data_IF_359057140728
#
_entry.id   IF_359057140728
#
_cell.length_a   1.000
_cell.length_b   1.000
_cell.length_c   1.000
_cell.angle_alpha   90.00
_cell.angle_beta   90.00
_cell.angle_gamma   90.00
#
_symmetry.space_group_name_H-M   'P 1'
#
loop_
_entity.id
_entity.type
_entity.pdbx_description
1 polymer ?
#
# COMPACT_ATOMS: atom_id res chain seq x y z
N UNK A 1 13.85 -12.95 -23.84
CA UNK A 1 15.13 -11.75 -22.84
C UNK A 1 15.89 -12.64 -22.11
N UNK A 2 17.50 -12.92 -22.47
CA UNK A 2 18.35 -13.91 -22.08
C UNK A 2 18.56 -13.37 -20.53
N UNK A 3 19.26 -13.60 -19.63
CA UNK A 3 19.15 -13.63 -18.05
C UNK A 3 20.53 -12.75 -18.09
N UNK A 4 20.97 -12.34 -19.06
CA UNK A 4 22.78 -11.17 -19.52
C UNK A 4 21.98 -10.07 -19.77
N UNK A 5 20.68 -10.21 -20.47
CA UNK A 5 20.04 -8.77 -20.65
C UNK A 5 20.27 -8.02 -19.55
N UNK A 6 20.83 -6.32 -19.37
CA UNK A 6 20.38 -6.09 -17.70
C UNK A 6 19.13 -5.61 -17.47
N UNK A 7 17.94 -5.84 -18.33
CA UNK A 7 16.41 -5.87 -18.62
C UNK A 7 15.87 -6.60 -17.25
N UNK A 8 16.56 -7.58 -17.45
CA UNK A 8 16.00 -8.94 -16.71
C UNK A 8 16.00 -8.86 -15.23
N UNK A 9 17.36 -8.52 -14.66
CA UNK A 9 17.75 -8.64 -13.35
C UNK A 9 16.63 -7.33 -12.79
N UNK A 10 16.68 -5.80 -13.84
CA UNK A 10 15.76 -4.97 -13.23
C UNK A 10 14.37 -4.90 -13.10
N UNK A 11 14.07 -5.98 -14.26
CA UNK A 11 12.30 -5.71 -13.74
C UNK A 11 11.96 -6.66 -12.87
N UNK A 12 13.12 -8.04 -12.33
CA UNK A 12 12.92 -8.41 -11.06
C UNK A 12 13.04 -7.80 -9.99
N UNK A 13 13.40 -6.71 -9.75
CA UNK A 13 14.27 -5.72 -8.93
C UNK A 13 12.52 -5.10 -8.85
N UNK A 14 12.46 -4.29 -9.75
CA UNK A 14 11.23 -3.50 -10.03
C UNK A 14 10.04 -4.30 -9.41
N UNK A 15 9.67 -5.41 -9.84
CA UNK A 15 8.34 -6.28 -9.17
C UNK A 15 8.49 -6.42 -7.62
N UNK A 16 10.00 -6.58 -7.04
CA UNK A 16 10.30 -6.81 -5.47
C UNK A 16 9.73 -5.50 -5.12
N UNK A 17 10.58 -4.53 -5.57
CA UNK A 17 10.25 -2.84 -5.05
C UNK A 17 8.35 -2.75 -5.12
N UNK A 18 7.92 -2.69 -5.94
CA UNK A 18 6.43 -2.68 -5.97
C UNK A 18 5.32 -3.31 -5.23
N UNK A 19 5.83 -4.75 -5.55
CA UNK A 19 4.60 -5.80 -5.09
C UNK A 19 5.36 -6.45 -3.46
N UNK A 20 4.80 -5.43 -2.76
CA UNK A 20 4.51 -5.23 -0.81
C UNK A 20 3.31 -5.71 -0.44
N UNK A 21 3.87 -7.20 0.35
CA UNK A 21 2.47 -6.92 1.29
C UNK A 21 2.02 -5.84 2.63
N UNK A 22 1.17 -5.48 2.76
CA UNK A 22 0.21 -4.30 3.13
C UNK A 22 -1.27 -4.57 3.72
N UNK A 23 -1.33 -4.15 4.96
CA UNK A 23 -2.36 -4.15 5.73
C UNK A 23 -3.34 -2.99 5.24
N UNK A 24 -4.92 -3.20 4.60
CA UNK A 24 -5.52 -2.02 4.46
C UNK A 24 -5.00 -1.33 4.04
N UNK A 25 -5.58 0.30 4.23
CA UNK A 25 -4.93 1.25 3.28
C UNK A 25 -3.58 1.82 3.49
N UNK A 26 -2.75 1.87 2.78
CA UNK A 26 -1.30 1.97 2.87
C UNK A 26 -1.21 3.81 3.56
N UNK A 27 -1.78 4.80 3.40
CA UNK A 27 -1.36 6.06 3.81
C UNK A 27 -1.73 5.85 5.22
N UNK A 28 -2.79 5.75 5.97
CA UNK A 28 -2.94 5.48 7.03
C UNK A 28 -2.19 4.82 7.96
N UNK A 29 -1.56 3.81 7.70
CA UNK A 29 -0.21 2.73 8.10
C UNK A 29 0.99 3.42 7.77
N UNK A 30 1.57 4.50 6.60
CA UNK A 30 2.54 5.17 6.78
C UNK A 30 2.53 6.21 8.18
N UNK A 31 1.09 6.56 8.35
CA UNK A 31 0.83 7.33 9.60
C UNK A 31 1.17 6.78 10.38
N UNK A 32 0.75 5.66 11.12
CA UNK A 32 1.33 4.85 12.19
C UNK A 32 2.74 3.99 12.36
N UNK A 33 2.77 4.18 11.11
CA UNK A 33 4.79 3.44 11.21
C UNK A 33 5.41 4.74 11.58
N UNK A 34 5.49 6.03 11.06
CA UNK A 34 5.92 7.08 11.49
C UNK A 34 5.47 7.19 12.85
N UNK A 35 4.39 7.16 13.04
CA UNK A 35 4.23 7.07 14.97
C UNK A 35 4.85 6.29 16.03
N UNK A 36 5.09 5.08 15.32
CA UNK A 36 5.41 4.43 15.89
C UNK A 36 7.02 4.10 16.32
N UNK A 37 7.77 5.02 14.97
CA UNK A 37 9.07 5.32 14.78
C UNK A 37 9.30 6.22 15.78
N UNK A 38 8.38 7.20 15.82
CA UNK A 38 8.76 8.65 16.47
C UNK A 38 8.94 8.13 18.15
N UNK A 39 7.55 7.45 18.24
CA UNK A 39 7.40 6.59 19.88
C UNK A 39 8.26 6.20 20.43
N UNK A 40 9.20 5.27 19.92
CA UNK A 40 10.41 4.66 19.90
C UNK A 40 11.74 5.22 19.82
N UNK A 41 12.07 6.29 19.01
CA UNK A 41 13.13 7.78 19.24
C UNK A 41 13.15 8.44 20.68
N UNK A 42 11.44 8.42 20.70
CA UNK A 42 11.44 9.55 22.11
C UNK A 42 11.78 8.40 23.80
N UNK A 43 11.46 7.20 23.56
CA UNK A 43 11.37 6.46 24.32
C UNK A 43 10.54 6.46 25.39
N UNK A 44 9.29 6.75 25.55
CA UNK A 44 8.82 6.86 26.33
C UNK A 44 7.15 6.49 25.20
N UNK A 45 5.93 6.75 25.97
CA UNK A 45 4.60 7.46 25.55
C UNK A 45 3.90 8.91 25.81
N UNK A 46 4.29 9.49 24.58
CA UNK A 46 4.08 10.93 24.33
C UNK A 46 2.99 11.30 24.61
N UNK A 47 2.35 12.59 25.17
CA UNK A 47 1.22 13.46 25.40
C UNK A 47 1.03 14.17 24.83
N UNK A 48 1.70 15.10 23.95
CA UNK A 48 1.25 15.74 22.69
C UNK A 48 2.14 15.34 21.54
N UNK A 49 1.20 15.55 20.35
CA UNK A 49 1.42 14.87 18.73
C UNK A 49 1.07 15.70 17.94
N UNK A 50 1.88 16.02 17.32
CA UNK A 50 1.94 17.14 16.04
C UNK A 50 1.53 16.12 14.65
N UNK A 51 0.64 15.93 13.74
CA UNK A 51 0.91 15.13 12.52
C UNK A 51 1.19 16.49 11.47
N UNK A 52 1.63 16.25 11.04
CA UNK A 52 2.25 17.29 9.54
C UNK A 52 2.42 16.87 8.45
N UNK A 53 1.59 16.85 7.23
CA UNK A 53 1.12 15.97 6.26
C UNK A 53 0.92 17.01 4.74
N UNK A 54 1.50 16.75 4.10
CA UNK A 54 0.81 16.97 1.98
C UNK A 54 -0.61 16.82 2.14
N UNK A 55 -1.08 18.11 1.73
CA UNK A 55 -2.40 17.67 1.21
C UNK A 55 -2.68 16.22 0.69
N UNK A 56 -2.42 15.27 -0.30
CA UNK A 56 -2.99 14.44 -0.84
C UNK A 56 -2.85 13.01 0.05
N UNK A 57 -1.72 13.54 1.18
CA UNK A 57 -1.97 12.37 2.13
C UNK A 57 -2.84 12.54 3.24
N UNK A 58 -3.58 14.20 3.62
CA UNK A 58 -4.63 14.36 4.15
C UNK A 58 -6.12 13.99 3.26
N UNK A 59 -6.07 14.09 2.00
CA UNK A 59 -7.03 13.83 1.25
C UNK A 59 -7.30 12.14 1.26
N UNK A 60 -6.10 11.34 1.15
CA UNK A 60 -6.12 9.87 1.11
C UNK A 60 -6.78 9.44 2.59
N UNK A 61 -6.12 10.01 3.38
CA UNK A 61 -6.45 9.37 5.10
C UNK A 61 -7.90 9.79 6.05
N UNK A 62 -8.19 10.78 5.68
CA UNK A 62 -8.73 11.76 6.61
C UNK A 62 -10.50 10.95 6.46
N UNK A 63 -10.68 10.09 5.74
CA UNK A 63 -12.38 9.26 6.10
C UNK A 63 -12.23 7.62 5.94
N UNK A 64 -10.92 7.33 5.65
CA UNK A 64 -10.12 5.57 5.80
C UNK A 64 -10.32 5.45 7.14
N UNK A 65 -10.86 4.14 7.25
CA UNK A 65 -10.95 3.15 8.24
C UNK A 65 -9.16 2.83 9.07
N UNK A 66 -8.57 2.82 10.02
CA UNK A 66 -7.34 1.91 10.15
C UNK A 66 -7.57 1.09 10.90
N UNK A 67 -7.09 -0.23 10.25
CA UNK A 67 -7.40 -1.21 10.02
C UNK A 67 -6.84 -1.71 11.75
N UNK A 68 -7.84 -2.53 12.44
CA UNK A 68 -7.68 -3.33 13.61
C UNK A 68 -8.03 -2.28 14.86
N UNK A 69 -8.76 -1.45 14.40
CA UNK A 69 -8.83 -0.15 15.70
C UNK A 69 -10.15 0.25 15.83
N UNK A 70 -11.12 -0.58 15.57
CA UNK A 70 -12.95 -1.02 15.59
C UNK A 70 -13.16 0.39 15.12
N UNK A 71 -12.93 0.47 13.96
CA UNK A 71 -13.61 1.82 12.82
C UNK A 71 -12.74 2.63 12.95
N UNK A 72 -12.15 3.51 13.64
CA UNK A 72 -11.15 4.38 14.00
C UNK A 72 -11.00 5.16 12.90
N UNK A 73 -10.78 6.34 12.29
CA UNK A 73 -10.85 7.43 11.21
C UNK A 73 -9.74 8.39 11.16
N UNK A 74 -9.20 8.30 10.13
CA UNK A 74 -8.17 9.65 10.08
C UNK A 74 -6.73 9.65 10.42
N UNK A 75 -6.25 10.60 10.54
CA UNK A 75 -4.81 10.50 10.51
C UNK A 75 -4.13 10.71 11.96
N UNK A 76 -5.08 11.07 12.73
CA UNK A 76 -5.00 11.00 14.20
C UNK A 76 -5.32 9.70 14.99
N UNK A 77 -6.27 8.75 14.18
CA UNK A 77 -6.63 7.58 14.88
C UNK A 77 -5.32 6.61 14.25
N UNK A 78 -4.69 7.17 12.79
CA UNK A 78 -3.45 6.31 12.71
C UNK A 78 -2.15 6.43 13.74
N UNK A 79 -2.08 8.00 13.62
CA UNK A 79 -0.97 7.93 14.63
C UNK A 79 -0.89 7.68 15.92
N UNK A 80 -2.61 7.52 16.47
CA UNK A 80 -3.29 7.16 18.40
C UNK A 80 -2.22 5.47 18.11
N UNK A 81 -2.69 4.96 16.95
CA UNK A 81 -2.81 3.51 16.96
C UNK A 81 -1.30 2.82 17.15
N UNK A 82 -0.20 4.12 16.02
CA UNK A 82 1.08 3.80 15.77
C UNK A 82 1.57 4.05 17.31
N UNK A 83 1.17 4.89 17.97
CA UNK A 83 2.42 5.14 19.26
C UNK A 83 1.64 4.33 20.21
N UNK A 84 0.18 3.53 20.34
CA UNK A 84 0.14 2.86 21.63
C UNK A 84 0.45 1.38 21.35
N UNK A 85 0.34 0.87 20.61
CA UNK A 85 0.49 -0.80 20.00
C UNK A 85 1.53 -0.74 18.59
N UNK A 86 2.06 0.00 18.22
CA UNK A 86 2.92 -0.38 16.79
C UNK A 86 3.94 -0.87 17.05
N UNK A 87 4.39 -1.57 15.98
CA UNK A 87 5.15 -2.57 15.65
C UNK A 87 6.12 -1.78 14.29
N UNK A 88 7.21 -1.07 14.56
CA UNK A 88 8.20 -0.28 13.97
C UNK A 88 8.63 -1.72 12.82
N UNK A 89 9.05 -2.59 13.50
CA UNK A 89 10.09 -2.79 12.64
C UNK A 89 8.83 -3.99 11.50
N UNK A 90 7.81 -3.78 12.03
CA UNK A 90 7.08 -4.47 11.06
C UNK A 90 6.70 -3.91 9.20
N UNK A 91 7.11 -2.75 9.74
CA UNK A 91 6.85 -1.64 8.44
C UNK A 91 5.30 -0.89 8.70
N UNK A 92 4.69 -1.93 7.14
CA UNK A 92 3.22 -1.59 6.28
C UNK A 92 2.87 -2.75 7.17
N UNK A 93 2.76 -3.32 8.40
CA UNK A 93 2.37 -4.51 8.73
C UNK A 93 2.37 -4.00 10.61
N UNK A 94 2.93 -2.94 10.74
CA UNK A 94 2.89 -2.28 12.14
C UNK A 94 1.76 -2.30 12.77
N UNK A 95 0.81 -2.37 12.59
CA UNK A 95 -0.49 -2.34 13.35
C UNK A 95 -1.26 -3.92 13.45
N UNK A 96 -0.72 -4.47 12.78
CA UNK A 96 -1.40 -6.05 12.35
C UNK A 96 -1.69 -7.03 13.59
N UNK A 97 -0.72 -6.52 14.39
CA UNK A 97 -1.36 -7.76 15.67
C UNK A 97 -1.81 -7.09 16.65
N UNK A 98 -2.40 -6.00 16.67
CA UNK A 98 -3.52 -4.80 17.86
C UNK A 98 -4.54 -5.90 18.20
N UNK A 99 -4.51 -6.04 19.93
CA UNK A 99 -5.59 -6.74 20.44
C UNK A 99 -6.12 -5.85 20.86
N UNK A 100 -7.62 -6.30 21.34
CA UNK A 100 -8.98 -5.87 21.51
C UNK A 100 -8.29 -4.54 22.86
N UNK A 101 -7.35 -4.90 23.75
CA UNK A 101 -7.02 -4.48 24.74
C UNK A 101 -6.52 -2.94 24.60
N UNK A 102 -5.72 -3.63 23.12
CA UNK A 102 -5.20 -2.68 22.64
C UNK A 102 -5.84 -1.44 21.98
N UNK A 103 -6.59 -1.50 21.24
CA UNK A 103 -7.71 -1.19 20.69
C UNK A 103 -8.56 -0.14 21.37
N UNK A 104 -8.60 -0.53 22.76
CA UNK A 104 -9.41 0.55 23.88
C UNK A 104 -8.72 1.66 24.32
N UNK A 105 -7.59 0.96 24.30
CA UNK A 105 -5.93 1.90 25.21
C UNK A 105 -6.28 3.30 23.71
N UNK A 106 -5.91 2.53 22.25
CA UNK A 106 -5.97 3.57 21.44
C UNK A 106 -7.01 4.36 21.36
N UNK A 107 -8.09 3.93 21.87
CA UNK A 107 -9.56 5.10 21.67
C UNK A 107 -9.38 6.26 22.63
N UNK A 108 -8.77 5.53 24.23
CA UNK A 108 -8.36 5.99 25.47
C UNK A 108 -6.95 7.24 25.41
N UNK A 109 -6.22 7.19 24.73
CA UNK A 109 -5.14 7.69 24.07
C UNK A 109 -5.86 8.87 22.81
N UNK A 110 -6.37 8.61 22.08
CA UNK A 110 -6.91 9.59 21.12
C UNK A 110 -7.98 10.48 22.06
N UNK A 111 -9.01 9.95 22.99
CA UNK A 111 -9.84 10.97 23.96
C UNK A 111 -8.38 11.89 24.72
N UNK A 112 -7.66 11.75 25.06
CA UNK A 112 -7.19 12.04 26.45
C UNK A 112 -5.97 12.75 25.66
N UNK A 113 -5.58 12.94 24.59
CA UNK A 113 -4.00 13.58 23.93
C UNK A 113 -4.34 14.53 22.88
N UNK A 114 -3.36 15.34 23.28
CA UNK A 114 -3.43 17.00 22.36
C UNK A 114 -3.22 16.38 20.71
N UNK A 115 -3.89 15.67 19.88
CA UNK A 115 -2.62 15.39 18.55
C UNK A 115 -3.77 16.01 17.56
N UNK A 116 -2.67 16.94 16.64
CA UNK A 116 -2.98 17.90 15.62
C UNK A 116 -2.65 17.11 14.19
N UNK A 117 -3.32 17.91 13.70
CA UNK A 117 -3.11 17.34 12.16
C UNK A 117 -2.98 18.77 11.49
N UNK A 118 -1.72 19.19 10.53
CA UNK A 118 -1.34 20.66 9.86
C UNK A 118 -0.83 20.46 8.94
N UNK A 119 -1.93 20.52 7.79
CA UNK A 119 -0.86 21.13 6.01
C UNK A 119 0.46 21.38 6.02
N UNK A 120 1.53 20.88 5.41
CA UNK A 120 2.81 20.94 5.06
C UNK A 120 2.38 21.21 3.62
N UNK A 121 3.04 22.16 2.86
CA UNK A 121 3.63 23.02 1.60
C UNK A 121 4.72 22.93 1.08
N UNK A 122 5.28 22.21 0.78
CA UNK A 122 6.61 21.62 0.53
C UNK A 122 7.22 21.07 -0.66
N UNK A 123 6.26 20.97 -1.67
CA UNK A 123 6.32 20.34 -3.44
C UNK A 123 6.81 19.06 -3.16
N UNK A 124 6.06 18.40 -2.21
CA UNK A 124 6.90 16.92 -2.09
C UNK A 124 5.20 16.22 -1.58
N UNK A 125 4.95 15.49 -2.81
CA UNK A 125 3.39 14.59 -2.75
C UNK A 125 3.16 13.79 -1.72
N UNK A 126 3.92 12.77 -1.60
CA UNK A 126 3.95 12.26 -0.58
C UNK A 126 4.92 12.47 0.73
N UNK A 127 4.35 13.13 2.06
CA UNK A 127 5.01 13.66 2.80
C UNK A 127 3.96 13.27 4.01
N UNK A 128 4.89 12.98 5.86
CA UNK A 128 4.53 12.73 6.54
C UNK A 128 5.51 12.94 7.79
N UNK A 129 5.45 14.61 7.98
CA UNK A 129 6.14 14.82 9.51
C UNK A 129 5.11 14.16 10.41
N UNK A 130 6.07 14.16 11.66
CA UNK A 130 5.52 13.22 12.63
C UNK A 130 5.95 13.74 14.03
N UNK A 131 5.99 14.33 15.15
CA UNK A 131 6.66 14.72 16.18
C UNK A 131 6.14 14.94 17.28
N UNK A 132 6.43 14.33 18.26
CA UNK A 132 5.95 13.93 19.67
C UNK A 132 6.50 14.40 20.57
N UNK A 133 5.96 14.65 21.78
CA UNK A 133 6.61 14.96 22.82
C UNK A 133 6.20 14.71 24.14
N UNK A 134 6.98 14.19 25.53
CA UNK A 134 6.78 14.06 26.29
C UNK A 134 7.50 15.09 27.67
N UNK A 135 6.72 16.05 27.95
CA UNK A 135 7.52 17.31 28.95
C UNK A 135 8.38 17.69 28.21
N UNK A 136 9.45 17.78 28.35
CA UNK A 136 10.45 18.45 27.72
C UNK A 136 11.19 17.92 27.02
N UNK A 137 11.09 16.28 26.51
CA UNK A 137 11.55 15.61 25.57
C UNK A 137 10.56 15.60 24.49
N UNK A 138 11.33 15.57 22.72
CA UNK A 138 10.79 15.50 21.84
C UNK A 138 11.30 14.62 20.69
N UNK A 139 10.57 13.99 19.95
CA UNK A 139 10.85 13.16 18.99
C UNK A 139 10.23 13.52 17.78
N UNK A 140 11.02 13.38 16.36
CA UNK A 140 10.43 13.59 15.21
C UNK A 140 10.54 12.85 14.27
N UNK A 141 9.85 12.55 13.45
CA UNK A 141 10.09 11.53 12.30
C UNK A 141 9.31 11.83 11.04
N UNK A 142 10.34 11.68 9.84
CA UNK A 142 9.85 12.05 8.19
C UNK A 142 9.94 10.86 7.58
N UNK A 143 8.35 10.89 6.79
CA UNK A 143 8.35 9.64 5.66
C UNK A 143 8.19 10.43 4.90
N UNK A 144 9.26 10.71 3.66
CA UNK A 144 8.78 11.04 2.25
C UNK A 144 8.89 10.20 0.96
N UNK A 145 8.42 10.92 0.01
CA UNK A 145 8.44 10.04 -1.10
C UNK A 145 7.95 8.93 -1.46
N UNK A 146 7.97 7.61 -0.85
CA UNK A 146 7.02 6.51 -0.21
C UNK A 146 7.13 6.08 1.09
N UNK A 147 5.87 4.90 0.91
CA UNK A 147 5.39 4.69 2.97
C UNK A 147 6.68 3.92 3.79
N UNK A 148 8.09 3.71 3.42
CA UNK A 148 8.59 3.31 4.41
C UNK A 148 9.57 4.00 4.59
N UNK A 149 10.15 4.77 3.46
CA UNK A 149 11.70 5.76 3.83
C UNK A 149 11.03 7.22 4.65
N UNK A 150 12.09 6.35 5.49
CA UNK A 150 11.99 6.82 6.54
C UNK A 150 13.41 7.79 6.12
N UNK A 151 13.12 9.39 6.23
CA UNK A 151 14.63 10.48 5.67
C UNK A 151 14.58 11.24 6.62
N UNK A 152 14.26 11.23 7.86
CA UNK A 152 14.39 12.06 9.09
C UNK A 152 14.27 11.59 10.05
N UNK A 153 15.20 11.27 10.81
CA UNK A 153 15.15 11.49 12.73
C UNK A 153 15.60 12.65 13.58
N UNK A 154 15.01 12.29 14.53
CA UNK A 154 15.55 13.81 15.26
C UNK A 154 15.25 13.31 16.75
N UNK A 155 16.09 13.50 17.88
CA UNK A 155 15.58 13.67 19.46
C UNK A 155 16.13 14.91 20.26
N UNK A 156 15.11 15.42 20.78
CA UNK A 156 15.98 16.70 21.63
C UNK A 156 16.80 17.67 20.92
N UNK A 157 16.45 17.90 19.73
CA UNK A 157 17.37 18.74 18.03
C UNK A 157 18.43 18.24 18.36
N UNK A 158 19.09 16.64 18.74
CA UNK A 158 20.21 15.78 17.98
C UNK A 158 19.16 15.40 16.63
N UNK A 159 19.80 15.38 15.32
CA UNK A 159 19.78 14.73 14.07
C UNK A 159 20.35 13.50 14.38
N UNK A 160 19.47 12.75 14.43
CA UNK A 160 19.93 10.92 14.10
C UNK A 160 19.74 10.38 12.67
N UNK A 161 18.98 10.63 11.82
CA UNK A 161 18.86 10.60 10.26
C UNK A 161 18.26 11.57 9.31
N UNK A 162 19.23 12.00 8.46
CA UNK A 162 19.15 12.63 7.80
C UNK A 162 19.35 12.57 5.86
N UNK A 163 18.51 12.49 5.66
CA UNK A 163 18.40 12.37 3.86
C UNK A 163 17.75 13.10 3.38
N UNK A 164 18.71 13.92 1.82
CA UNK A 164 18.30 14.79 1.56
C UNK A 164 16.65 14.45 0.85
N UNK A 165 15.40 15.19 0.49
CA UNK A 165 14.42 14.91 -0.31
C UNK A 165 14.55 15.53 -1.53
N UNK A 166 14.52 15.46 -2.95
CA UNK A 166 14.62 16.19 -3.98
C UNK A 166 13.06 16.14 -4.20
N UNK A 167 12.47 16.34 -4.11
CA UNK A 167 10.91 17.07 -4.47
C UNK A 167 10.15 15.17 -4.63
N UNK A 168 9.94 14.38 -5.56
CA UNK A 168 8.86 13.45 -5.38
C UNK A 168 10.19 12.24 -6.22
N UNK A 169 11.86 12.53 -5.76
CA UNK A 169 12.74 11.55 -6.49
C UNK A 169 13.05 10.66 -6.14
N UNK A 170 12.48 9.32 -7.06
CA UNK A 170 12.34 7.70 -6.80
C UNK A 170 14.20 7.46 -7.01
N UNK A 171 15.05 8.56 -6.91
CA UNK A 171 16.57 8.01 -6.93
C UNK A 171 16.95 6.54 -6.66
N UNK A 172 16.51 6.29 -5.80
CA UNK A 172 16.67 4.81 -4.93
C UNK A 172 16.17 3.66 -5.18
N UNK A 173 15.64 3.53 -5.98
CA UNK A 173 14.73 2.55 -7.08
C UNK A 173 15.31 2.14 -8.57
N UNK A 174 14.81 0.92 -8.59
CA UNK A 174 15.62 0.62 -10.14
C UNK A 174 15.08 1.45 -10.87
N UNK A 175 16.11 1.91 -11.95
CA UNK A 175 15.52 2.84 -13.23
C UNK A 175 13.99 2.19 -13.85
N UNK A 176 13.02 3.06 -14.25
CA UNK A 176 12.22 2.39 -14.40
C UNK A 176 11.91 3.01 -16.42
N UNK A 177 12.95 3.60 -16.16
CA UNK A 177 13.02 4.49 -17.88
C UNK A 177 13.56 2.97 -18.55
N UNK A 178 13.79 1.57 -18.43
CA UNK A 178 14.24 0.69 -18.73
C UNK A 178 12.80 0.15 -19.01
N UNK A 179 11.58 0.28 -18.75
CA UNK A 179 10.31 -0.45 -18.68
C UNK A 179 9.13 0.07 -20.39
N UNK A 180 9.39 -0.74 -21.25
CA UNK A 180 8.74 -0.75 -22.22
C UNK A 180 7.66 -1.90 -22.63
N UNK A 181 6.84 -1.90 -23.49
CA UNK A 181 6.00 -2.69 -23.92
C UNK A 181 6.36 -4.13 -24.53
N UNK A 182 7.14 -4.32 -25.30
CA UNK A 182 7.94 -4.81 -26.27
C UNK A 182 8.82 -5.68 -25.48
N UNK A 183 9.87 -5.00 -24.20
CA UNK A 183 10.43 -5.91 -23.31
C UNK A 183 9.65 -6.11 -22.04
N UNK A 184 8.90 -5.46 -21.75
CA UNK A 184 7.86 -6.74 -20.39
C UNK A 184 7.29 -7.43 -21.55
N UNK A 185 6.82 -7.90 -22.36
CA UNK A 185 6.13 -8.65 -23.29
C UNK A 185 7.11 -9.86 -24.00
N UNK A 186 8.33 -9.46 -24.07
CA UNK A 186 9.53 -10.43 -24.19
C UNK A 186 9.79 -11.32 -23.11
N UNK A 187 9.91 -10.39 -21.91
CA UNK A 187 10.39 -10.84 -20.60
C UNK A 187 9.00 -11.69 -19.94
N UNK A 188 7.95 -11.36 -19.98
CA UNK A 188 7.11 -11.99 -19.20
C UNK A 188 6.69 -13.58 -20.10
N UNK A 189 7.05 -13.88 -21.55
CA UNK A 189 7.13 -14.99 -22.58
C UNK A 189 8.61 -15.72 -21.76
N UNK A 190 9.38 -14.77 -21.40
CA UNK A 190 10.95 -15.96 -21.66
C UNK A 190 11.85 -16.01 -19.89
N UNK A 191 10.87 -15.32 -19.46
CA UNK A 191 11.60 -15.31 -17.50
C UNK A 191 11.14 -16.68 -17.24
N UNK A 192 12.12 -17.40 -16.45
CA UNK A 192 12.17 -18.33 -15.63
C UNK A 192 11.23 -17.87 -14.44
N UNK A 193 10.14 -18.83 -14.41
CA UNK A 193 9.16 -18.40 -13.63
C UNK A 193 9.47 -18.56 -12.12
N UNK A 194 10.61 -19.70 -11.87
CA UNK A 194 10.91 -19.64 -10.20
C UNK A 194 11.88 -18.36 -9.74
N UNK A 195 12.41 -17.58 -10.58
CA UNK A 195 12.67 -15.95 -10.38
C UNK A 195 11.83 -14.61 -9.95
N UNK A 196 10.67 -14.82 -10.42
CA UNK A 196 9.26 -14.48 -10.01
C UNK A 196 8.07 -14.72 -8.72
N UNK A 197 8.42 -16.07 -8.86
CA UNK A 197 7.35 -17.24 -8.02
C UNK A 197 7.31 -16.10 -6.71
N UNK A 198 8.36 -16.00 -5.71
CA UNK A 198 8.33 -15.87 -4.47
C UNK A 198 7.72 -14.18 -4.24
N UNK A 199 7.98 -13.19 -5.76
CA UNK A 199 6.95 -11.91 -6.04
C UNK A 199 5.32 -12.43 -5.84
N UNK A 200 5.42 -12.93 -6.57
CA UNK A 200 4.00 -13.55 -7.67
C UNK A 200 2.86 -14.09 -6.29
N UNK A 201 3.26 -15.05 -5.64
CA UNK A 201 2.41 -15.96 -5.13
C UNK A 201 1.97 -15.94 -3.82
N UNK A 202 2.69 -14.38 -3.53
CA UNK A 202 2.16 -13.66 -1.87
C UNK A 202 0.58 -13.17 -2.58
N UNK A 203 0.93 -12.32 -3.66
CA UNK A 203 -0.22 -11.68 -4.64
C UNK A 203 -1.42 -12.33 -4.56
N UNK A 204 -0.80 -13.88 -5.16
CA UNK A 204 -2.19 -14.90 -5.45
C UNK A 204 -3.20 -14.54 -4.09
N UNK A 205 -2.12 -15.61 -3.32
CA UNK A 205 -2.95 -15.93 -1.84
C UNK A 205 -3.39 -14.83 -1.27
N UNK A 206 -2.92 -13.64 -1.26
CA UNK A 206 -3.15 -12.43 -0.17
C UNK A 206 -4.72 -11.51 -1.00
N UNK A 207 -4.14 -11.16 -2.32
CA UNK A 207 -5.16 -10.55 -2.82
C UNK A 207 -6.68 -11.18 -3.29
N UNK A 208 -6.34 -13.00 -4.08
CA UNK A 208 -7.66 -13.48 -3.51
C UNK A 208 -8.20 -14.04 -2.47
N UNK A 209 -7.62 -14.25 -1.44
CA UNK A 209 -8.02 -14.08 0.27
C UNK A 209 -9.21 -12.89 0.27
N UNK A 210 -8.69 -11.66 0.26
CA UNK A 210 -9.84 -9.92 0.07
C UNK A 210 -10.71 -10.23 0.12
N UNK A 211 -10.19 -10.58 -1.76
CA UNK A 211 -11.33 -10.76 -2.54
C UNK A 211 -12.75 -11.63 -2.38
N UNK A 212 -12.28 -12.68 -1.51
CA UNK A 212 -13.28 -14.02 -1.10
C UNK A 212 -14.26 -13.25 -0.15
N UNK A 213 -13.25 -12.79 1.03
CA UNK A 213 -13.79 -12.38 2.09
C UNK A 213 -14.86 -11.05 1.57
N UNK A 214 -14.25 -10.08 0.61
CA UNK A 214 -15.32 -9.02 0.64
C UNK A 214 -16.85 -8.97 -0.61
N UNK A 215 -16.65 -10.60 -0.39
CA UNK A 215 -18.11 -11.32 -1.69
C UNK A 215 -18.80 -11.84 -0.43
N UNK A 216 -17.72 -12.37 0.44
CA UNK A 216 -18.66 -13.35 1.65
C UNK A 216 -19.49 -12.05 2.92
N UNK A 217 -18.46 -11.50 3.16
CA UNK A 217 -18.79 -10.02 4.37
C UNK A 217 -19.07 -9.48 3.65
N UNK A 218 -20.21 -7.64 5.01
CA UNK A 218 -20.44 -6.59 4.66
C UNK A 218 -19.39 -5.33 4.83
N UNK A 219 -19.11 -5.18 3.36
CA UNK A 219 -17.97 -4.33 3.08
C UNK A 219 -18.94 -3.22 2.06
N UNK A 220 -18.86 -1.55 2.98
CA UNK A 220 -18.74 -1.13 1.75
C UNK A 220 -20.38 -0.97 1.33
N UNK A 221 -20.23 -1.12 -0.36
CA UNK A 221 -21.24 -0.86 -0.89
C UNK A 221 -21.91 -2.14 -1.30
N UNK A 222 -21.06 -3.26 -0.56
CA UNK A 222 -20.76 -4.71 -1.21
C UNK A 222 -21.26 -5.01 -2.89
N UNK A 223 -20.35 -4.05 -3.80
CA UNK A 223 -20.46 -3.85 -5.50
C UNK A 223 -19.73 -5.27 -5.99
N UNK A 224 -19.29 -6.23 -5.52
CA UNK A 224 -19.13 -7.36 -5.78
C UNK A 224 -20.22 -8.18 -5.76
N UNK A 225 -20.92 -8.47 -4.93
CA UNK A 225 -22.03 -9.15 -4.56
C UNK A 225 -22.96 -8.63 -5.47
N UNK A 226 -23.58 -7.01 -5.46
CA UNK A 226 -24.49 -6.46 -6.78
C UNK A 226 -24.42 -6.64 -7.70
N UNK A 227 -23.14 -6.75 -7.94
CA UNK A 227 -22.29 -6.97 -9.76
C UNK A 227 -23.05 -8.65 -10.03
N UNK A 228 -22.55 -9.40 -9.09
CA UNK A 228 -23.15 -11.04 -9.76
C UNK A 228 -24.33 -10.84 -9.37
N UNK A 229 -25.17 -10.75 -8.70
CA UNK A 229 -27.12 -10.28 -8.28
C UNK A 229 -27.54 -9.69 -9.68
N UNK A 230 -26.68 -8.67 -9.96
CA UNK A 230 -27.29 -7.99 -10.96
C UNK A 230 -27.30 -8.81 -12.68
N UNK A 231 -25.76 -9.33 -12.96
CA UNK A 231 -24.79 -9.10 -13.94
C UNK A 231 -25.08 -10.88 -14.10
N UNK A 232 -25.07 -11.75 -13.25
CA UNK A 232 -24.76 -12.91 -13.46
C UNK A 232 -23.48 -13.60 -13.10
N UNK A 233 -23.09 -14.61 -13.35
CA UNK A 233 -21.82 -15.36 -13.11
C UNK A 233 -21.03 -15.82 -14.03
N UNK A 234 -20.84 -15.14 -15.31
CA UNK A 234 -19.93 -15.12 -16.65
C UNK A 234 -18.32 -15.11 -15.73
N UNK A 235 -17.51 -15.20 -16.66
CA UNK A 235 -15.84 -14.86 -15.96
C UNK A 235 -15.77 -13.65 -15.97
N UNK A 236 -16.26 -12.98 -16.92
CA UNK A 236 -16.15 -11.38 -16.95
C UNK A 236 -16.45 -10.45 -15.93
N UNK A 237 -18.06 -11.11 -15.66
CA UNK A 237 -18.62 -10.70 -14.03
C UNK A 237 -17.70 -10.57 -13.47
N UNK A 238 -17.50 -12.08 -13.19
CA UNK A 238 -16.70 -12.65 -11.75
C UNK A 238 -15.29 -11.53 -11.65
N UNK A 239 -14.34 -11.50 -13.03
CA UNK A 239 -13.28 -11.10 -12.57
C UNK A 239 -13.67 -9.26 -12.50
N UNK A 240 -14.88 -8.77 -12.81
CA UNK A 240 -15.16 -7.39 -12.30
C UNK A 240 -15.30 -7.90 -10.39
N UNK A 241 -16.30 -8.45 -10.44
CA UNK A 241 -16.71 -8.33 -8.90
C UNK A 241 -15.66 -8.79 -7.88
N UNK A 242 -15.38 -9.71 -8.37
CA UNK A 242 -14.05 -10.18 -7.16
C UNK A 242 -12.85 -8.97 -7.04
N UNK A 243 -12.93 -7.98 -8.16
CA UNK A 243 -11.56 -7.24 -8.11
C UNK A 243 -12.57 -5.74 -6.77
N UNK A 244 -14.04 -6.12 -6.92
CA UNK A 244 -14.50 -4.74 -6.46
C UNK A 244 -14.66 -5.27 -5.22
N UNK A 245 -14.97 -6.37 -4.47
CA UNK A 245 -15.04 -7.07 -3.75
C UNK A 245 -14.09 -6.74 -2.63
N UNK A 246 -12.77 -7.16 -3.67
CA UNK A 246 -11.53 -7.03 -2.36
C UNK A 246 -11.19 -5.62 -2.55
N UNK A 247 -11.13 -4.35 -2.89
CA UNK A 247 -11.10 -2.98 -2.69
C UNK A 247 -12.33 -2.62 -1.76
N UNK A 248 -13.50 -2.57 -1.94
CA UNK A 248 -14.84 -2.73 -0.87
C UNK A 248 -13.97 -3.22 0.55
N UNK A 249 -13.78 -4.70 0.71
CA UNK A 249 -13.39 -4.72 1.85
C UNK A 249 -11.97 -4.06 3.07
N UNK A 250 -10.64 -4.01 1.60
CA UNK A 250 -9.89 -3.24 1.94
C UNK A 250 -10.16 -1.76 2.08
N UNK A 251 -11.09 -1.61 1.19
CA UNK A 251 -11.35 0.63 1.97
C UNK A 251 -12.25 0.36 3.12
N UNK A 252 -13.18 -0.52 3.98
CA UNK A 252 -13.88 -0.92 4.69
C UNK A 252 -13.68 -1.77 6.20
N UNK A 253 -12.03 -1.63 6.10
CA UNK A 253 -11.65 -1.71 7.45
C UNK A 253 -11.78 -3.69 8.00
N UNK A 254 -11.53 -4.15 6.47
CA UNK A 254 -10.74 -6.12 6.26
C UNK A 254 -9.42 -5.81 7.04
N UNK A 255 -9.21 -6.60 7.47
CA UNK A 255 -8.17 -6.83 7.92
C UNK A 255 -7.02 -8.18 7.61
N UNK A 256 -7.15 -8.59 6.59
CA UNK A 256 -6.83 -9.38 5.82
C UNK A 256 -5.53 -8.36 4.60
N UNK A 257 -4.49 -8.79 5.18
CA UNK A 257 -3.58 -8.30 4.01
C UNK A 257 -3.44 -7.87 2.31
N UNK A 258 -2.97 -7.45 1.67
CA UNK A 258 -2.98 -7.26 0.36
C UNK A 258 -1.57 -7.15 -0.20
N UNK A 259 -1.26 -7.50 -1.49
CA UNK A 259 -0.12 -7.26 -1.80
C UNK A 259 -0.02 -6.03 -2.95
N UNK A 260 0.40 -4.81 -2.93
CA UNK A 260 -0.11 -3.85 -3.38
C UNK A 260 0.71 -4.07 -4.92
N UNK A 261 0.25 -2.56 -5.86
CA UNK A 261 1.48 -2.58 -6.71
C UNK A 261 1.20 -0.53 -6.95
N UNK A 262 2.82 -0.54 -7.34
CA UNK A 262 3.64 0.66 -7.38
C UNK A 262 2.49 1.67 -6.04
N UNK A 263 2.46 1.28 -4.98
CA UNK A 263 1.84 2.13 -3.56
C UNK A 263 0.73 1.81 -3.20
N UNK A 264 -0.27 0.90 -4.01
CA UNK A 264 -2.17 1.12 -3.99
C UNK A 264 -2.61 -0.51 -4.01
N UNK A 265 -3.46 -0.52 -2.81
CA UNK A 265 -3.62 -1.85 -2.40
C UNK A 265 -4.71 -2.46 -3.72
N UNK A 266 -5.48 -1.70 -3.81
CA UNK A 266 -6.55 -1.54 -4.72
C UNK A 266 -6.02 -1.89 -6.45
N UNK A 267 -5.38 -0.80 -6.84
CA UNK A 267 -4.17 -1.21 -7.88
C UNK A 267 -3.46 -2.70 -8.07
N UNK A 268 -2.86 -3.14 -6.57
CA UNK A 268 -2.03 -4.61 -6.77
C UNK A 268 -3.93 -5.80 -6.90
N UNK A 269 -5.32 -5.56 -6.31
CA UNK A 269 -6.14 -6.15 -6.14
C UNK A 269 -6.39 -6.19 -7.64
N UNK A 270 -6.64 -5.09 -8.07
CA UNK A 270 -7.65 -4.62 -9.58
C UNK A 270 -5.96 -5.26 -10.74
N UNK A 271 -5.10 -5.27 -10.44
CA UNK A 271 -4.19 -5.87 -11.59
C UNK A 271 -3.68 -7.52 -11.52
N UNK A 272 -3.79 -8.20 -10.57
CA UNK A 272 -4.42 -9.28 -10.27
C UNK A 272 -5.62 -10.34 -10.18
N UNK A 273 -6.36 -9.82 -9.36
CA UNK A 273 -7.44 -10.83 -9.26
C UNK A 273 -8.21 -11.04 -10.42
N UNK A 274 -8.49 -10.23 -11.24
CA UNK A 274 -9.22 -10.60 -12.66
C UNK A 274 -8.08 -11.34 -13.51
N UNK A 275 -6.69 -11.12 -13.56
CA UNK A 275 -5.91 -12.38 -14.09
C UNK A 275 -6.31 -13.64 -13.68
N UNK A 276 -6.15 -13.92 -12.15
CA UNK A 276 -6.31 -14.77 -11.35
C UNK A 276 -7.85 -15.49 -12.05
N UNK A 277 -8.81 -14.98 -11.95
CA UNK A 277 -10.11 -15.46 -12.08
C UNK A 277 -10.47 -15.98 -13.20
N UNK A 278 -9.72 -14.96 -14.17
CA UNK A 278 -9.69 -15.85 -15.82
C UNK A 278 -8.35 -17.31 -15.82
N UNK A 279 -7.60 -17.09 -14.98
CA UNK A 279 -6.66 -18.41 -14.95
C UNK A 279 -7.17 -19.66 -14.92
N UNK A 280 -8.00 -19.65 -13.33
CA UNK A 280 -8.61 -20.49 -12.98
C UNK A 280 -9.66 -20.70 -14.09
N UNK A 281 -10.72 -19.93 -14.59
CA UNK A 281 -11.78 -20.43 -15.27
C UNK A 281 -11.41 -21.37 -16.54
N UNK A 282 -10.41 -21.01 -17.16
CA UNK A 282 -9.31 -21.13 -18.23
C UNK A 282 -8.39 -22.67 -18.06
N UNK A 283 -8.38 -22.95 -16.52
CA UNK A 283 -7.68 -24.26 -16.01
C UNK A 283 -6.22 -24.17 -16.51
N UNK A 284 -5.52 -23.23 -17.02
CA UNK A 284 -4.66 -22.64 -17.33
C UNK A 284 -3.50 -23.45 -16.46
N UNK A 285 -1.99 -23.53 -16.41
CA UNK A 285 -1.41 -24.12 -16.16
C UNK A 285 -0.56 -22.73 -15.25
N UNK A 286 0.33 -23.43 -13.74
CA UNK A 286 0.71 -22.39 -13.09
C UNK A 286 2.03 -21.48 -13.32
N UNK A 287 2.54 -22.03 -14.21
CA UNK A 287 4.01 -21.51 -15.06
C UNK A 287 2.45 -20.30 -16.32
N UNK A 288 1.51 -20.57 -16.51
CA UNK A 288 1.23 -19.33 -17.43
C UNK A 288 0.62 -18.69 -16.41
N UNK A 289 0.15 -18.53 -15.66
CA UNK A 289 -0.50 -17.76 -14.20
C UNK A 289 0.89 -17.15 -13.69
N UNK A 290 1.69 -17.60 -13.31
CA UNK A 290 3.06 -16.15 -12.91
C UNK A 290 3.35 -15.72 -14.62
N UNK A 291 3.57 -16.06 -15.42
CA UNK A 291 3.52 -15.01 -16.61
C UNK A 291 2.75 -14.28 -17.21
N UNK A 292 1.20 -14.06 -17.08
CA UNK A 292 0.82 -13.47 -17.36
C UNK A 292 0.38 -12.38 -15.84
N UNK A 293 0.74 -12.60 -14.86
CA UNK A 293 0.36 -11.46 -13.63
C UNK A 293 2.06 -10.88 -13.78
N UNK A 294 3.24 -11.65 -14.22
CA UNK A 294 4.23 -10.77 -14.38
C UNK A 294 3.56 -9.45 -15.74
N UNK A 295 3.34 -10.07 -16.86
CA UNK A 295 2.86 -9.17 -17.16
C UNK A 295 2.55 -7.81 -17.13
N UNK A 296 1.25 -8.49 -16.54
CA UNK A 296 -0.01 -7.44 -15.98
C UNK A 296 1.00 -6.58 -14.75
N UNK A 297 1.12 -7.18 -14.19
CA UNK A 297 2.04 -6.12 -12.61
C UNK A 297 2.69 -4.91 -13.48
N UNK A 298 3.90 -5.53 -14.62
CA UNK A 298 5.15 -4.81 -15.41
C UNK A 298 4.43 -3.51 -15.99
N UNK A 299 3.14 -4.15 -16.36
CA UNK A 299 2.30 -3.18 -17.77
C UNK A 299 1.75 -1.95 -16.65
N UNK A 300 1.25 -2.62 -15.64
CA UNK A 300 0.77 -1.52 -14.52
C UNK A 300 1.90 -0.77 -14.00
N UNK A 301 2.90 -0.78 -14.11
CA UNK A 301 3.85 -0.03 -13.37
C UNK A 301 4.30 0.41 -14.03
N UNK A 302 4.97 0.24 -15.55
CA UNK A 302 4.98 1.09 -16.45
C UNK A 302 3.97 2.19 -17.07
N UNK A 303 3.02 2.35 -16.98
CA UNK A 303 1.39 3.09 -16.73
C UNK A 303 1.49 3.83 -15.64
N UNK A 304 2.12 3.64 -14.44
CA UNK A 304 1.92 4.40 -13.57
C UNK A 304 2.84 5.40 -13.29
N UNK A 305 3.95 4.73 -13.45
CA UNK A 305 5.72 5.68 -13.63
C UNK A 305 5.29 7.00 -14.10
N UNK A 306 5.00 7.39 -15.31
CA UNK A 306 4.50 8.74 -15.34
C UNK A 306 3.73 9.56 -14.67
N UNK A 307 2.52 9.00 -14.04
CA UNK A 307 1.67 9.68 -12.90
C UNK A 307 2.34 9.29 -11.67
N UNK A 308 3.07 9.10 -11.11
CA UNK A 308 3.89 9.03 -10.30
C UNK A 308 3.18 8.27 -9.24
N UNK A 309 3.52 7.70 -8.15
CA UNK A 309 3.24 6.60 -7.01
C UNK A 309 2.46 6.87 -6.32
N UNK A 310 2.39 8.26 -5.84
CA UNK A 310 1.00 8.96 -4.89
C UNK A 310 0.62 9.97 -6.04
N UNK A 311 -0.49 10.26 -6.37
CA UNK A 311 -1.36 11.07 -7.52
C UNK A 311 -2.46 11.62 -7.03
N UNK A 312 -3.23 12.79 -7.85
CA UNK A 312 -4.86 12.95 -7.28
C UNK A 312 -5.68 11.72 -8.41
N UNK A 313 -4.49 10.80 -9.38
CA UNK A 313 -5.45 10.10 -10.26
C UNK A 313 -5.43 8.53 -9.30
N UNK A 314 -6.57 7.67 -9.43
CA UNK A 314 -6.59 6.43 -8.54
C UNK A 314 -5.59 5.68 -9.79
N UNK A 315 -5.01 5.30 -9.49
CA UNK A 315 -4.10 4.18 -10.36
C UNK A 315 -4.77 2.88 -10.29
N UNK A 316 -5.47 2.17 -9.92
CA UNK A 316 -6.35 1.13 -9.99
C UNK A 316 -7.03 1.55 -11.25
N UNK A 317 -7.42 2.59 -11.27
CA UNK A 317 -8.13 3.15 -12.81
C UNK A 317 -7.49 3.83 -14.02
N UNK A 318 -6.23 4.54 -13.36
CA UNK A 318 -5.92 5.05 -14.91
C UNK A 318 -4.89 4.07 -15.35
N UNK A 319 -4.06 3.81 -14.51
CA UNK A 319 -3.03 2.43 -15.00
C UNK A 319 -4.02 1.02 -15.16
N UNK A 320 -4.62 0.49 -14.49
CA UNK A 320 -5.03 -1.11 -15.00
C UNK A 320 -6.26 -1.02 -15.68
N UNK A 321 -7.18 0.51 -15.70
CA UNK A 321 -8.14 0.54 -17.08
C UNK A 321 -7.67 0.25 -17.86
N UNK A 322 -6.14 0.58 -18.38
CA UNK A 322 -6.19 1.04 -19.65
C UNK A 322 -5.69 -0.30 -20.22
N UNK A 323 -4.65 -0.78 -18.97
CA UNK A 323 -3.76 -2.60 -19.52
C UNK A 323 -5.40 -3.36 -20.19
N UNK A 324 -6.44 -3.31 -19.42
CA UNK A 324 -7.59 -4.03 -19.97
C UNK A 324 -8.56 -3.86 -20.56
N UNK A 325 -8.08 -2.93 -21.59
CA UNK A 325 -9.18 -2.61 -22.61
C UNK A 325 -8.34 -2.72 -23.92
N UNK A 326 -7.07 -3.04 -24.03
CA UNK A 326 -6.32 -3.56 -25.17
C UNK A 326 -5.74 -4.14 -25.12
N UNK A 327 -6.26 -5.58 -24.42
CA UNK A 327 -6.15 -7.33 -24.84
C UNK A 327 -7.71 -7.41 -25.12
#
# INVERSE_FOLDING_TARGET
MEKTDKRYQAYIDILREELIPAMGCTEPIAVAYAAAAARNTLGELPDKVLVEASGSMIKNVKSVIVPNTDNMKGLEAAAAAGIVAGKQEKKLEVIADVTPEQTKAIRAYLDQTDIKVRHVENGVTFDIILTVWKGEHSAQVRIAVFHTNIVHVEKDGEVLVDIPVHGDDEETLTDRSLLDMEHIWDFANTVDVEDVRSILEPQIRCNMAIAEEGLCGNYGANIGSVLLDMEGNDVRVRAKAYAAAGSDARMNGCEQPVVINSGSGNQGITTSVPVIVYAQELGVSDEKLLRALTLSNLTTIHEKTPIGRLSAYCGAISAVSYTHRRC
#
